data_IF_776931028862
#
_entry.id   IF_776931028862
#
_cell.length_a   1.000
_cell.length_b   1.000
_cell.length_c   1.000
_cell.angle_alpha   90.00
_cell.angle_beta   90.00
_cell.angle_gamma   90.00
#
_symmetry.space_group_name_H-M   'P 1'
#
loop_
_entity.id
_entity.type
_entity.pdbx_description
1 polymer ?
#
# COMPACT_ATOMS: atom_id res chain seq x y z
N UNK A 1 9.14 26.22 48.80
CA UNK A 1 8.90 25.02 49.56
C UNK A 1 7.59 24.56 49.87
N UNK A 2 6.70 23.87 48.34
CA UNK A 2 5.39 23.96 48.45
C UNK A 2 4.89 22.87 47.91
N UNK A 3 4.68 21.46 48.30
CA UNK A 3 4.65 20.34 47.75
C UNK A 3 2.92 20.41 46.69
N UNK A 4 2.96 19.92 45.77
CA UNK A 4 1.91 19.76 44.78
C UNK A 4 2.29 18.35 44.67
N UNK A 5 1.39 17.35 45.06
CA UNK A 5 1.08 16.26 44.45
C UNK A 5 1.00 15.95 43.07
N UNK A 6 1.08 15.49 42.81
CA UNK A 6 0.28 14.71 40.94
C UNK A 6 -0.15 13.78 41.13
N UNK A 7 -1.30 13.83 40.81
CA UNK A 7 -2.57 12.68 40.82
C UNK A 7 -2.09 12.01 39.39
N UNK A 8 -1.68 11.24 39.52
CA UNK A 8 -1.23 10.47 37.68
C UNK A 8 -2.26 9.34 37.61
N UNK A 9 -3.30 9.60 37.01
CA UNK A 9 -4.65 9.44 35.90
C UNK A 9 -3.71 8.37 35.57
N UNK A 10 -4.68 7.53 35.99
CA UNK A 10 -4.63 5.78 35.54
C UNK A 10 -5.48 5.28 34.30
N UNK A 11 -5.53 6.52 33.38
CA UNK A 11 -6.95 6.01 32.39
C UNK A 11 -6.13 5.87 31.29
N UNK A 12 -4.49 5.46 31.03
CA UNK A 12 -3.67 5.50 29.56
C UNK A 12 -3.38 3.73 29.70
N UNK A 13 -4.24 2.44 30.10
CA UNK A 13 -3.66 1.27 29.98
C UNK A 13 -4.73 0.55 29.59
N UNK A 14 -5.57 1.22 28.34
CA UNK A 14 -6.81 0.65 27.87
C UNK A 14 -6.63 0.67 26.39
N UNK A 15 -5.67 0.76 25.85
CA UNK A 15 -5.87 1.00 24.24
C UNK A 15 -4.69 0.98 23.64
N UNK A 16 -3.93 -0.60 23.46
CA UNK A 16 -3.08 -0.88 23.23
C UNK A 16 -2.84 -2.60 22.80
N UNK A 17 -4.36 -3.21 22.58
CA UNK A 17 -4.39 -4.87 22.21
C UNK A 17 -4.26 -5.02 20.84
N UNK A 18 -5.25 -4.41 19.81
CA UNK A 18 -5.52 -4.25 18.48
C UNK A 18 -5.19 -4.49 17.58
N UNK A 19 -4.23 -2.94 17.54
CA UNK A 19 -4.10 -2.56 15.68
C UNK A 19 -2.60 -3.65 15.31
N UNK A 20 -2.01 -4.86 16.31
CA UNK A 20 -1.23 -5.76 16.22
C UNK A 20 -2.09 -6.70 15.23
N UNK A 21 -3.18 -7.10 15.38
CA UNK A 21 -3.89 -8.15 14.89
C UNK A 21 -4.39 -7.95 13.19
N UNK A 22 -4.11 -6.48 12.64
CA UNK A 22 -4.57 -6.36 11.48
C UNK A 22 -3.23 -6.53 10.85
N UNK A 23 -2.16 -6.07 11.71
CA UNK A 23 -0.90 -6.79 11.21
C UNK A 23 -0.08 -7.75 10.55
N UNK A 24 -0.72 -8.66 12.04
CA UNK A 24 -0.47 -10.22 12.43
C UNK A 24 -1.14 -10.92 11.27
N UNK A 25 -1.90 -10.74 10.25
CA UNK A 25 -2.39 -11.52 9.67
C UNK A 25 -1.27 -11.63 8.06
N UNK A 26 -0.46 -10.81 8.21
CA UNK A 26 0.96 -11.29 7.33
C UNK A 26 2.06 -12.15 7.50
N UNK A 27 1.71 -12.74 8.69
CA UNK A 27 3.32 -13.59 9.34
C UNK A 27 2.51 -15.61 9.44
N UNK A 28 3.21 -15.82 8.26
CA UNK A 28 3.13 -17.37 7.51
C UNK A 28 3.28 -18.18 8.65
N UNK A 29 3.65 -17.52 9.90
CA UNK A 29 4.27 -18.74 11.12
C UNK A 29 4.11 -18.31 12.25
N UNK A 30 3.12 -17.49 12.50
CA UNK A 30 3.04 -16.71 14.39
C UNK A 30 1.57 -17.97 14.81
N UNK A 31 2.11 -18.96 15.71
CA UNK A 31 1.32 -19.71 16.60
C UNK A 31 -0.20 -18.92 16.92
N UNK A 32 0.14 -17.44 16.69
CA UNK A 32 -1.01 -16.72 17.20
C UNK A 32 -2.25 -16.90 15.96
N UNK A 33 -2.01 -16.72 14.24
CA UNK A 33 -2.74 -17.04 13.35
C UNK A 33 -3.28 -18.15 13.54
N UNK A 34 -2.58 -19.33 13.99
CA UNK A 34 -3.35 -21.11 14.16
C UNK A 34 -4.31 -20.71 15.34
N UNK A 35 -4.28 -20.07 16.53
CA UNK A 35 -4.72 -19.76 17.68
C UNK A 35 -6.17 -19.40 17.31
N UNK A 36 -6.37 -18.22 16.60
CA UNK A 36 -7.20 -17.50 15.99
C UNK A 36 -8.31 -18.09 15.29
N UNK A 37 -8.01 -19.20 14.17
CA UNK A 37 -8.21 -20.01 13.55
C UNK A 37 -8.94 -21.04 14.40
N UNK A 38 -8.69 -21.34 15.66
CA UNK A 38 -9.00 -22.80 16.63
C UNK A 38 -9.97 -22.05 17.25
N UNK A 39 -9.93 -20.47 17.55
CA UNK A 39 -10.67 -19.58 18.81
C UNK A 39 -12.20 -19.73 17.74
N UNK A 40 -11.80 -19.16 16.63
CA UNK A 40 -12.99 -19.05 15.51
C UNK A 40 -13.93 -20.78 15.42
N UNK A 41 -13.35 -21.38 15.51
CA UNK A 41 -13.98 -22.61 15.05
C UNK A 41 -15.69 -22.73 15.87
N UNK A 42 -15.77 -21.86 17.26
CA UNK A 42 -16.16 -22.18 18.16
C UNK A 42 -17.38 -20.70 17.89
N UNK A 43 -17.61 -20.18 16.56
CA UNK A 43 -19.05 -19.89 16.46
C UNK A 43 -19.40 -20.56 15.03
N UNK A 44 -20.63 -20.88 14.99
CA UNK A 44 -21.38 -21.85 14.03
C UNK A 44 -21.82 -20.96 12.79
N UNK A 45 -20.33 -20.35 11.75
CA UNK A 45 -20.35 -19.79 10.64
C UNK A 45 -20.18 -20.94 9.91
N UNK A 46 -21.10 -21.32 8.86
CA UNK A 46 -21.19 -22.02 7.46
C UNK A 46 -19.92 -21.36 6.62
N UNK A 47 -19.11 -22.65 6.77
CA UNK A 47 -17.77 -22.37 5.84
C UNK A 47 -18.46 -22.49 3.98
N UNK A 48 -17.91 -21.79 3.44
CA UNK A 48 -17.91 -21.62 1.71
C UNK A 48 -16.82 -21.96 1.57
N UNK A 49 -16.90 -22.53 0.31
CA UNK A 49 -15.69 -22.42 -0.82
C UNK A 49 -14.97 -20.92 -1.44
N UNK A 50 -14.18 -21.17 -1.88
CA UNK A 50 -12.94 -19.90 -2.13
C UNK A 50 -13.75 -19.71 -3.45
N UNK A 51 -14.33 -19.75 -4.04
CA UNK A 51 -15.39 -19.27 -5.31
C UNK A 51 -16.74 -18.79 -4.85
N UNK A 52 -17.24 -18.90 -3.79
CA UNK A 52 -18.17 -18.64 -2.99
C UNK A 52 -18.47 -16.85 -2.85
N UNK A 53 -19.30 -16.51 -2.31
CA UNK A 53 -19.08 -15.00 -2.14
C UNK A 53 -18.95 -14.73 -0.26
N UNK A 54 -17.47 -14.34 -0.07
CA UNK A 54 -17.03 -14.29 1.36
C UNK A 54 -15.94 -12.96 1.11
N UNK A 55 -16.34 -12.18 2.15
CA UNK A 55 -15.59 -11.23 2.95
C UNK A 55 -14.02 -11.34 3.37
N UNK A 56 -14.34 -12.09 4.68
CA UNK A 56 -13.17 -12.35 5.70
C UNK A 56 -13.01 -13.57 5.54
N UNK A 57 -11.79 -14.10 5.01
CA UNK A 57 -11.45 -15.31 4.38
C UNK A 57 -11.29 -16.27 5.75
N UNK A 58 -10.40 -15.70 6.82
CA UNK A 58 -10.12 -16.62 8.07
C UNK A 58 -11.30 -16.77 8.69
N UNK A 59 -12.58 -15.83 8.80
CA UNK A 59 -13.75 -16.96 9.23
C UNK A 59 -14.89 -17.30 8.34
N UNK A 60 -14.61 -17.26 7.00
CA UNK A 60 -15.63 -17.51 6.09
C UNK A 60 -15.37 -18.99 5.03
N UNK A 61 -14.06 -18.83 5.01
CA UNK A 61 -13.13 -20.35 3.98
C UNK A 61 -13.31 -21.29 5.28
N UNK A 62 -13.39 -22.36 4.39
CA UNK A 62 -12.68 -24.05 5.12
C UNK A 62 -11.34 -23.62 4.94
N UNK A 63 -10.39 -24.29 5.55
CA UNK A 63 -8.97 -24.37 6.03
C UNK A 63 -8.41 -24.59 4.91
N UNK A 64 -8.57 -25.39 3.74
CA UNK A 64 -7.91 -25.43 2.52
C UNK A 64 -8.10 -24.25 2.01
N UNK A 65 -9.47 -23.72 1.50
CA UNK A 65 -9.51 -22.55 0.84
C UNK A 65 -9.35 -21.31 1.38
N UNK A 66 -8.77 -21.23 3.16
CA UNK A 66 -7.84 -20.12 3.30
C UNK A 66 -6.68 -20.39 3.37
N UNK A 67 -6.07 -21.34 3.04
CA UNK A 67 -4.88 -21.51 2.87
C UNK A 67 -4.08 -21.43 1.38
N UNK A 68 -5.49 -21.84 0.67
CA UNK A 68 -5.58 -21.61 -1.23
C UNK A 68 -5.24 -19.62 -1.04
N UNK A 69 -6.22 -18.91 -0.26
CA UNK A 69 -6.57 -17.75 -0.73
C UNK A 69 -4.89 -16.97 -0.38
N UNK A 70 -4.39 -17.80 0.58
CA UNK A 70 -3.25 -17.05 1.41
C UNK A 70 -1.95 -17.17 -0.23
N UNK A 71 -1.93 -18.53 -0.51
CA UNK A 71 -1.36 -18.90 -1.92
C UNK A 71 -1.14 -17.76 -3.05
N UNK A 72 -2.79 -17.54 -3.10
CA UNK A 72 -2.95 -16.27 -4.67
C UNK A 72 -2.44 -15.33 -3.73
N UNK A 73 -3.31 -15.09 -2.85
CA UNK A 73 -2.41 -13.51 -1.75
C UNK A 73 -0.79 -12.87 -1.90
N UNK A 74 -0.08 -14.08 -2.11
CA UNK A 74 1.46 -14.04 -1.64
C UNK A 74 1.63 -13.88 -3.34
N UNK A 75 1.21 -15.04 -4.07
CA UNK A 75 1.30 -14.32 -6.01
C UNK A 75 0.95 -12.90 -6.89
N UNK A 76 0.00 -12.74 -5.73
CA UNK A 76 -0.44 -11.54 -6.55
C UNK A 76 0.25 -9.93 -5.86
N UNK A 77 0.93 -10.52 -4.56
CA UNK A 77 2.09 -9.17 -3.92
C UNK A 77 2.80 -9.29 -4.87
N UNK A 78 3.74 -10.72 -5.47
CA UNK A 78 4.42 -10.54 -5.41
C UNK A 78 4.66 -9.88 -7.07
N UNK A 79 3.65 -10.49 -7.97
CA UNK A 79 3.54 -9.69 -9.32
C UNK A 79 3.34 -8.18 -9.48
N UNK A 80 2.83 -7.85 -8.67
CA UNK A 80 2.96 -6.03 -8.16
C UNK A 80 3.42 -5.63 -7.55
N UNK A 81 4.90 -6.64 -7.13
CA UNK A 81 6.17 -5.82 -6.63
C UNK A 81 5.83 -5.27 -5.52
N UNK A 82 4.93 -5.71 -4.12
CA UNK A 82 4.85 -5.55 -2.82
C UNK A 82 5.82 -7.17 -2.09
N UNK A 83 7.17 -6.60 -2.22
CA UNK A 83 7.86 -7.88 -1.82
C UNK A 83 8.05 -7.77 -0.19
N UNK A 84 7.69 -6.51 0.79
CA UNK A 84 8.32 -6.12 1.51
C UNK A 84 9.78 -5.84 1.74
N UNK A 85 10.01 -5.32 3.16
CA UNK A 85 11.65 -5.32 3.27
C UNK A 85 11.92 -6.39 4.02
N UNK A 86 12.72 -7.29 3.42
CA UNK A 86 13.07 -8.17 3.67
C UNK A 86 13.52 -8.19 5.55
N UNK A 87 13.06 -8.28 6.83
CA UNK A 87 13.42 -8.24 8.19
C UNK A 87 14.50 -9.37 8.90
N UNK A 88 15.41 -8.94 9.43
CA UNK A 88 16.29 -10.09 9.96
C UNK A 88 15.64 -9.95 11.54
N UNK A 89 15.03 -11.54 12.26
CA UNK A 89 15.37 -11.40 13.67
C UNK A 89 16.90 -11.21 14.16
N UNK A 90 16.73 -10.98 15.81
CA UNK A 90 17.30 -10.67 16.75
C UNK A 90 18.45 -11.99 16.97
N UNK A 91 18.57 -12.85 15.88
CA UNK A 91 19.25 -13.70 15.75
C UNK A 91 20.46 -13.66 14.25
N UNK A 92 19.48 -12.56 13.19
CA UNK A 92 20.31 -12.46 11.61
C UNK A 92 19.51 -13.35 10.77
N UNK A 93 18.44 -13.91 11.35
CA UNK A 93 17.32 -14.95 10.15
C UNK A 93 16.73 -13.84 9.72
N UNK A 94 16.27 -14.37 8.26
CA UNK A 94 15.25 -13.16 7.63
C UNK A 94 13.96 -13.83 8.23
N UNK A 95 12.73 -13.17 8.27
CA UNK A 95 11.48 -13.43 8.52
C UNK A 95 11.11 -14.32 7.70
N UNK A 96 10.17 -15.26 7.18
CA UNK A 96 9.48 -16.14 6.36
C UNK A 96 8.29 -14.78 6.09
N UNK A 97 8.17 -13.75 5.01
CA UNK A 97 8.07 -13.33 4.36
C UNK A 97 8.04 -13.52 3.53
N UNK A 98 7.23 -14.45 2.94
CA UNK A 98 7.53 -15.55 1.57
C UNK A 98 7.34 -14.78 0.21
N UNK A 99 7.21 -13.55 0.34
CA UNK A 99 8.08 -12.67 -1.22
C UNK A 99 8.91 -12.09 -0.79
N UNK A 100 9.16 -11.66 -0.02
CA UNK A 100 10.82 -10.46 0.45
C UNK A 100 12.21 -11.65 0.17
N UNK A 101 11.84 -13.20 0.19
CA UNK A 101 12.56 -14.00 0.29
C UNK A 101 13.64 -13.84 -1.46
N UNK A 102 12.85 -13.40 -1.81
CA UNK A 102 13.13 -13.33 -3.74
C UNK A 102 14.46 -12.31 -3.80
N UNK A 103 14.02 -11.33 -3.50
CA UNK A 103 15.02 -10.26 -3.40
C UNK A 103 16.15 -10.25 -2.24
N UNK A 104 16.08 -11.23 -1.49
CA UNK A 104 17.27 -11.48 -0.45
C UNK A 104 18.97 -11.34 -1.10
N UNK A 105 18.58 -12.41 -2.15
CA UNK A 105 20.41 -12.41 -2.61
C UNK A 105 20.70 -11.01 -3.45
N UNK A 106 19.37 -10.24 -3.56
CA UNK A 106 19.87 -9.52 -4.62
C UNK A 106 20.25 -7.98 -3.57
N UNK A 107 19.65 -7.77 -2.44
CA UNK A 107 20.01 -7.22 -1.74
C UNK A 107 21.49 -6.90 -0.85
N UNK A 108 21.63 -8.09 -0.21
CA UNK A 108 23.09 -8.65 0.20
C UNK A 108 24.70 -8.34 -1.27
N UNK A 109 24.15 -8.10 -2.21
CA UNK A 109 24.83 -7.94 -3.65
C UNK A 109 25.52 -6.89 -2.94
N UNK A 110 27.03 -6.79 -4.12
CA UNK A 110 27.27 -5.31 -4.05
C UNK A 110 26.57 -4.45 -5.08
N UNK A 111 26.55 -2.93 -4.54
CA UNK A 111 26.01 -2.14 -5.65
C UNK A 111 26.21 -1.92 -7.02
N UNK A 112 27.17 -2.16 -7.84
CA UNK A 112 27.66 -1.88 -8.99
C UNK A 112 26.95 -3.41 -9.92
N UNK A 113 27.27 -4.47 -9.32
CA UNK A 113 26.56 -5.93 -10.18
C UNK A 113 25.18 -4.97 -9.66
N UNK A 114 24.27 -5.07 -8.58
CA UNK A 114 22.90 -5.06 -8.30
C UNK A 114 22.61 -3.99 -9.45
N UNK A 115 23.20 -3.22 -10.55
CA UNK A 115 22.67 -1.74 -10.81
C UNK A 115 22.56 -2.90 -12.30
N UNK A 116 23.86 -3.30 -12.21
CA UNK A 116 24.10 -4.36 -13.74
C UNK A 116 23.23 -5.12 -14.08
N UNK A 117 22.49 -5.53 -13.21
CA UNK A 117 21.58 -6.48 -13.25
C UNK A 117 20.17 -5.47 -13.67
N UNK A 118 20.10 -4.68 -12.82
CA UNK A 118 18.96 -3.74 -12.80
C UNK A 118 18.97 -2.72 -14.49
N UNK A 119 19.58 -2.90 -15.24
CA UNK A 119 19.88 -2.20 -16.28
C UNK A 119 19.64 -3.04 -17.55
N UNK A 120 19.74 -4.45 -16.92
CA UNK A 120 19.07 -5.34 -17.59
C UNK A 120 17.29 -5.81 -17.64
N UNK A 121 17.33 -5.50 -16.69
CA UNK A 121 15.40 -5.36 -16.64
C UNK A 121 15.51 -6.58 -15.38
N UNK A 122 16.37 -7.06 -15.05
CA UNK A 122 16.34 -7.99 -13.73
C UNK A 122 15.28 -7.44 -12.76
N UNK A 123 13.80 -7.59 -12.16
CA UNK A 123 12.75 -7.33 -12.21
C UNK A 123 12.97 -7.05 -10.26
N UNK A 124 13.92 -8.36 -9.74
CA UNK A 124 14.33 -8.35 -8.82
C UNK A 124 15.68 -7.77 -8.33
N UNK A 125 16.55 -7.20 -8.92
CA UNK A 125 17.56 -6.19 -8.57
C UNK A 125 17.10 -4.84 -8.79
N UNK A 126 15.96 -4.64 -9.48
CA UNK A 126 15.50 -3.38 -9.82
C UNK A 126 14.88 -3.16 -8.39
N UNK A 127 13.64 -4.23 -7.85
CA UNK A 127 12.90 -4.12 -6.50
C UNK A 127 14.01 -3.91 -5.66
N UNK A 128 15.14 -4.52 -5.43
CA UNK A 128 16.24 -4.88 -4.44
C UNK A 128 16.80 -3.42 -4.18
N UNK A 129 17.71 -2.72 -5.64
CA UNK A 129 18.07 -1.62 -5.60
C UNK A 129 17.03 0.00 -4.87
N UNK A 130 15.98 -0.31 -5.39
CA UNK A 130 14.98 0.53 -4.55
C UNK A 130 15.25 0.46 -3.23
N UNK A 131 15.26 -0.33 -2.77
CA UNK A 131 14.94 -0.55 -1.29
C UNK A 131 16.73 -0.27 -0.87
N UNK A 132 18.01 -0.19 -1.41
CA UNK A 132 18.82 -0.12 -1.01
C UNK A 132 19.26 1.71 -0.65
N UNK A 133 19.54 2.25 0.32
CA UNK A 133 19.76 2.94 0.94
C UNK A 133 21.11 4.31 0.68
N UNK A 134 21.88 3.52 -0.10
CA UNK A 134 22.76 3.98 -0.58
C UNK A 134 23.24 4.52 -1.83
N UNK A 135 21.87 4.22 -2.70
CA UNK A 135 21.16 4.70 -3.89
C UNK A 135 20.27 5.66 -3.28
N UNK A 136 20.98 7.05 -4.61
CA UNK A 136 20.36 8.12 -4.36
C UNK A 136 18.84 8.39 -5.47
N UNK A 137 18.13 9.18 -5.23
CA UNK A 137 16.96 9.86 -6.07
C UNK A 137 17.16 9.65 -6.77
N UNK A 138 17.96 10.34 -8.15
CA UNK A 138 18.39 10.47 -9.04
C UNK A 138 18.49 9.03 -9.93
N UNK A 139 18.96 7.96 -8.98
CA UNK A 139 19.27 6.59 -9.68
C UNK A 139 17.71 5.74 -9.38
N UNK A 140 17.31 5.88 -8.39
CA UNK A 140 16.10 5.43 -7.87
C UNK A 140 14.70 5.70 -9.21
N UNK A 141 14.68 6.98 -9.35
CA UNK A 141 13.48 7.80 -9.66
C UNK A 141 13.13 6.97 -10.88
N UNK A 142 14.26 7.23 -11.76
CA UNK A 142 14.44 5.67 -13.21
C UNK A 142 14.47 4.92 -13.15
N UNK A 143 14.79 4.11 -12.06
CA UNK A 143 14.21 2.44 -11.79
C UNK A 143 12.87 2.43 -11.04
N UNK A 144 11.95 3.17 -10.90
CA UNK A 144 10.57 2.98 -10.33
C UNK A 144 10.22 3.96 -11.80
N UNK A 145 10.07 4.20 -12.25
CA UNK A 145 9.82 4.53 -13.70
C UNK A 145 9.79 3.14 -14.79
N UNK A 146 10.86 2.41 -14.77
CA UNK A 146 11.20 1.04 -15.20
C UNK A 146 10.20 0.43 -14.61
N UNK A 147 10.02 0.16 -12.96
CA UNK A 147 9.10 -0.89 -12.48
C UNK A 147 7.76 -0.64 -12.78
N UNK A 148 6.89 0.70 -13.47
CA UNK A 148 6.22 0.60 -13.55
C UNK A 148 5.65 0.07 -14.74
N UNK A 149 6.63 0.45 -15.82
CA UNK A 149 6.86 -0.22 -17.53
C UNK A 149 6.66 -1.43 -17.65
N UNK A 150 7.22 -2.36 -16.09
CA UNK A 150 7.30 -3.86 -16.33
C UNK A 150 6.18 -3.98 -15.50
N UNK A 151 5.15 -3.50 -15.33
CA UNK A 151 4.24 -3.80 -14.40
C UNK A 151 4.06 -4.01 -12.66
N UNK A 152 4.97 -3.47 -12.17
CA UNK A 152 4.76 -2.65 -11.32
C UNK A 152 3.62 -1.81 -10.31
N UNK A 153 2.65 -2.26 -9.79
CA UNK A 153 1.92 -0.92 -9.15
C UNK A 153 1.62 -1.11 -7.84
N UNK A 154 2.86 -1.31 -6.73
CA UNK A 154 2.77 -1.37 -5.43
C UNK A 154 4.09 -0.29 -5.14
N UNK A 155 5.15 -0.95 -5.25
CA UNK A 155 6.48 -0.66 -4.84
C UNK A 155 6.81 0.56 -5.71
N UNK A 156 6.25 1.06 -7.13
CA UNK A 156 7.25 1.83 -8.11
C UNK A 156 6.19 3.18 -7.95
N UNK A 157 4.99 3.04 -8.07
CA UNK A 157 3.96 4.07 -7.64
C UNK A 157 4.10 4.32 -5.76
N UNK A 158 4.49 3.57 -5.12
CA UNK A 158 4.07 3.88 -4.36
C UNK A 158 5.77 5.21 -3.54
N UNK A 159 7.03 4.48 -4.04
CA UNK A 159 7.88 5.30 -3.89
C UNK A 159 7.45 6.57 -4.49
N UNK A 160 7.23 6.98 -6.10
CA UNK A 160 6.95 8.20 -6.85
C UNK A 160 6.26 8.76 -5.85
N UNK A 161 4.93 8.34 -5.53
CA UNK A 161 3.90 9.27 -4.97
C UNK A 161 4.65 9.81 -3.43
N UNK A 162 5.80 8.92 -2.66
CA UNK A 162 6.64 9.76 -1.43
C UNK A 162 7.44 10.61 -1.85
N UNK A 163 7.93 10.73 -3.16
CA UNK A 163 8.90 11.70 -3.25
C UNK A 163 7.96 12.98 -3.84
N UNK A 164 6.89 12.62 -4.46
CA UNK A 164 6.21 13.96 -4.44
C UNK A 164 5.46 14.66 -3.60
N UNK A 165 5.06 13.95 -2.45
CA UNK A 165 4.53 14.51 -1.49
C UNK A 165 5.25 15.01 -0.18
N UNK A 166 6.44 14.33 -0.30
CA UNK A 166 7.69 14.79 0.71
C UNK A 166 8.21 15.81 -0.01
N UNK A 167 8.54 16.31 -1.46
CA UNK A 167 8.86 17.37 -1.76
C UNK A 167 7.90 18.70 -1.66
N UNK A 168 6.89 17.86 -1.80
CA UNK A 168 5.83 19.16 -1.62
C UNK A 168 5.77 19.68 0.29
N UNK A 169 5.85 18.65 1.03
CA UNK A 169 5.76 18.98 2.59
C UNK A 169 7.30 20.07 2.99
N UNK A 170 8.73 19.51 2.14
CA UNK A 170 10.02 20.11 2.65
C UNK A 170 9.55 21.56 2.18
N UNK A 171 8.54 21.69 0.64
CA UNK A 171 8.89 23.18 0.12
C UNK A 171 7.69 23.99 0.83
N UNK A 172 6.55 23.45 1.50
CA UNK A 172 5.81 23.72 2.00
C UNK A 172 6.27 24.72 3.79
N UNK A 173 7.26 23.62 4.22
CA UNK A 173 7.82 24.45 5.33
C UNK A 173 8.89 25.12 5.14
N UNK A 174 9.26 25.15 4.28
CA UNK A 174 10.34 26.49 3.93
C UNK A 174 9.60 27.62 4.20
N UNK A 175 8.34 27.69 2.70
CA UNK A 175 7.80 28.83 2.51
C UNK A 175 6.74 29.15 3.25
N UNK A 176 6.27 28.78 4.19
CA UNK A 176 4.98 28.69 4.97
C UNK A 176 3.72 29.02 4.15
N UNK A 177 3.69 29.36 3.07
CA UNK A 177 2.35 29.77 1.92
C UNK A 177 2.63 28.12 1.20
N UNK A 178 1.24 28.31 0.80
CA UNK A 178 0.77 27.31 -0.03
C UNK A 178 1.19 28.01 -1.66
N UNK A 179 1.48 27.09 -2.27
CA UNK A 179 1.91 27.67 -4.01
C UNK A 179 1.93 27.02 -4.87
N UNK A 180 1.19 27.22 -6.07
CA UNK A 180 1.19 26.37 -7.29
C UNK A 180 2.04 25.24 -7.10
N UNK A 181 3.38 25.31 -7.03
CA UNK A 181 4.39 24.24 -7.37
C UNK A 181 4.07 23.18 -6.00
N UNK A 182 3.42 23.43 -5.08
CA UNK A 182 3.60 22.69 -3.87
C UNK A 182 1.91 22.18 -4.52
N UNK A 183 1.08 22.27 -4.66
CA UNK A 183 -0.24 22.26 -5.51
C UNK A 183 -0.10 20.95 -6.43
N UNK A 184 0.67 21.56 -7.48
CA UNK A 184 1.40 20.51 -9.07
C UNK A 184 2.46 18.97 -8.15
N UNK A 185 2.55 19.13 -7.08
CA UNK A 185 3.41 17.92 -6.68
C UNK A 185 2.05 17.15 -5.91
N UNK A 186 1.42 17.94 -5.17
CA UNK A 186 0.45 17.10 -4.21
C UNK A 186 -0.54 16.19 -5.62
N UNK A 187 -0.75 17.08 -6.71
CA UNK A 187 -1.57 16.15 -7.88
C UNK A 187 -0.86 15.15 -8.61
N UNK A 188 0.69 15.37 -8.59
CA UNK A 188 1.26 14.54 -8.94
C UNK A 188 1.38 13.25 -8.15
N UNK A 189 1.58 13.05 -7.10
CA UNK A 189 1.59 12.07 -6.41
C UNK A 189 -0.21 11.06 -6.51
N UNK A 190 -0.97 12.28 -6.36
CA UNK A 190 -2.28 11.64 -6.48
C UNK A 190 -2.55 10.88 -7.44
N UNK A 191 -1.76 11.64 -9.01
CA UNK A 191 -2.25 10.50 -9.78
C UNK A 191 -1.42 9.28 -9.71
N UNK A 192 -0.22 9.08 -9.25
CA UNK A 192 0.06 7.53 -9.11
C UNK A 192 -0.45 7.01 -8.19
N UNK A 193 -1.02 7.83 -7.40
CA UNK A 193 -1.76 6.89 -6.04
C UNK A 193 -3.55 6.34 -6.98
N UNK A 194 -3.71 7.36 -7.87
CA UNK A 194 -4.88 6.75 -8.72
C UNK A 194 -4.85 6.01 -9.61
N UNK A 195 -3.64 5.88 -10.44
CA UNK A 195 -2.91 5.04 -11.06
C UNK A 195 -3.17 3.28 -10.13
N UNK A 196 -2.29 3.37 -9.17
CA UNK A 196 -2.25 1.88 -8.38
C UNK A 196 -3.84 1.43 -7.88
N UNK A 197 -4.63 2.39 -8.04
CA UNK A 197 -6.07 2.51 -7.54
C UNK A 197 -6.48 1.42 -8.63
N UNK A 198 -6.13 2.10 -10.03
CA UNK A 198 -6.81 1.43 -11.13
C UNK A 198 -6.43 0.45 -11.65
N UNK A 199 -5.50 -0.65 -10.48
CA UNK A 199 -4.45 -1.97 -11.15
C UNK A 199 -4.68 -2.61 -9.32
N UNK A 200 -6.20 -1.83 -8.61
CA UNK A 200 -6.07 -2.63 -7.23
C UNK A 200 -5.02 -2.76 -6.42
N UNK A 201 -4.25 -1.90 -6.44
CA UNK A 201 -3.24 -1.56 -5.71
C UNK A 201 -3.34 -0.31 -4.64
N UNK A 202 -3.16 -0.58 -3.31
CA UNK A 202 -3.77 0.89 -2.82
C UNK A 202 -2.05 1.22 -1.75
N UNK A 203 -1.24 0.61 -2.21
CA UNK A 203 -0.03 1.02 -1.63
C UNK A 203 0.35 2.46 -1.42
N UNK A 204 0.76 3.04 -3.25
CA UNK A 204 0.65 4.44 -2.88
C UNK A 204 -0.31 5.69 -2.84
N UNK A 205 -1.38 4.83 -2.51
CA UNK A 205 -2.88 5.36 -1.61
C UNK A 205 -2.50 5.77 -0.07
N UNK A 206 -1.79 4.37 0.65
CA UNK A 206 -1.12 4.34 1.95
C UNK A 206 -0.30 5.28 2.29
N UNK A 207 0.87 5.49 1.16
CA UNK A 207 1.90 6.28 1.39
C UNK A 207 1.47 7.99 1.61
N UNK A 208 0.40 8.48 0.66
CA UNK A 208 0.20 9.75 0.29
C UNK A 208 -0.71 10.11 1.69
N UNK A 209 -1.64 9.13 2.23
CA UNK A 209 -2.46 9.35 3.41
C UNK A 209 -1.78 9.45 4.63
N UNK A 210 -0.32 8.54 4.70
CA UNK A 210 0.11 8.78 5.89
C UNK A 210 1.36 9.82 5.83
N UNK A 211 1.47 10.51 4.79
CA UNK A 211 2.51 11.71 4.76
C UNK A 211 1.72 13.14 5.18
N UNK A 212 0.11 13.13 4.63
CA UNK A 212 -1.02 14.13 4.75
C UNK A 212 -1.78 14.08 6.00
N UNK A 213 -1.66 13.22 6.40
CA UNK A 213 -2.29 12.51 7.78
C UNK A 213 -1.37 12.96 8.62
N UNK A 214 -0.16 13.32 8.65
CA UNK A 214 0.95 13.50 9.75
C UNK A 214 1.23 15.43 9.76
N UNK A 215 1.39 15.35 10.92
CA UNK A 215 2.37 16.65 11.11
C UNK A 215 3.64 17.23 10.46
N UNK A 216 3.40 17.90 9.51
CA UNK A 216 2.86 19.88 9.78
C UNK A 216 1.56 19.76 9.21
N UNK A 217 1.72 18.50 8.03
CA UNK A 217 0.25 18.74 6.83
C UNK A 217 -0.92 18.12 7.60
N UNK A 218 -1.49 17.61 8.13
CA UNK A 218 -2.61 17.55 9.82
C UNK A 218 -2.87 18.65 9.99
N UNK A 219 -1.76 19.35 10.15
CA UNK A 219 -2.25 20.74 11.46
C UNK A 219 -2.29 21.82 10.39
N UNK A 220 -1.87 22.31 9.58
CA UNK A 220 -1.58 23.43 8.50
C UNK A 220 -2.38 23.47 7.09
N UNK A 221 -2.83 21.80 6.67
CA UNK A 221 -3.06 21.63 5.57
C UNK A 221 -4.83 20.83 5.07
N UNK A 222 -5.33 21.45 5.57
CA UNK A 222 -6.97 20.40 5.05
C UNK A 222 -6.82 20.51 3.74
N UNK A 223 -6.75 19.24 2.86
CA UNK A 223 -6.42 18.79 1.75
C UNK A 223 -8.03 19.80 1.05
N UNK A 224 -9.22 19.27 1.83
CA UNK A 224 -10.43 19.81 1.39
C UNK A 224 -10.57 20.98 1.13
N UNK A 225 -9.24 21.55 1.58
CA UNK A 225 -9.55 23.10 1.42
C UNK A 225 -8.22 23.57 0.41
N UNK A 226 -7.22 22.14 -0.23
CA UNK A 226 -6.72 23.11 -1.35
C UNK A 226 -6.50 22.66 -2.59
N UNK A 227 -7.29 21.47 -2.76
CA UNK A 227 -8.04 20.73 -4.48
C UNK A 227 -9.68 21.29 -4.37
N UNK A 228 -9.83 21.88 -5.47
CA UNK A 228 -10.77 21.90 -6.39
C UNK A 228 -11.65 20.63 -7.08
N UNK A 229 -12.63 20.83 -6.99
CA UNK A 229 -13.36 19.73 -8.19
C UNK A 229 -12.49 19.30 -9.95
N UNK A 230 -11.95 20.62 -9.97
CA UNK A 230 -11.26 20.78 -11.50
C UNK A 230 -9.51 20.19 -11.39
N UNK A 231 -9.51 20.36 -9.89
CA UNK A 231 -7.67 19.50 -9.72
C UNK A 231 -7.66 18.17 -9.60
N UNK A 232 -9.10 17.60 -8.91
CA UNK A 232 -9.45 15.92 -8.93
C UNK A 232 -10.08 15.64 -10.25
N UNK A 233 -10.17 16.60 -11.46
CA UNK A 233 -10.02 16.21 -12.35
C UNK A 233 -8.92 16.22 -13.30
N UNK A 234 -8.05 16.92 -13.29
CA UNK A 234 -6.44 16.80 -13.55
C UNK A 234 -5.68 16.14 -13.13
N UNK A 235 -5.46 15.56 -12.10
CA UNK A 235 -5.64 14.08 -11.51
C UNK A 235 -5.54 12.53 -12.12
N UNK A 236 -7.03 12.83 -12.15
CA UNK A 236 -7.48 11.53 -13.10
C UNK A 236 -7.09 11.75 -14.83
N UNK A 237 -7.10 12.72 -14.78
CA UNK A 237 -6.57 12.54 -16.78
C UNK A 237 -4.82 12.46 -16.44
N UNK A 238 -4.50 13.30 -15.55
CA UNK A 238 -3.03 12.78 -15.29
C UNK A 238 -2.70 11.09 -14.96
N UNK A 239 -3.45 10.58 -13.89
CA UNK A 239 -3.04 8.88 -14.57
C UNK A 239 -3.71 8.42 -15.57
N UNK A 240 -4.69 8.76 -16.35
CA UNK A 240 -4.68 8.07 -17.48
C UNK A 240 -3.52 8.41 -18.37
N UNK A 241 -3.10 9.63 -18.29
CA UNK A 241 -1.69 9.96 -19.26
C UNK A 241 -0.79 8.67 -18.90
N UNK A 242 -0.38 8.88 -17.35
CA UNK A 242 0.53 7.95 -16.90
C UNK A 242 0.28 5.96 -17.79
N UNK A 243 -0.83 5.44 -17.45
CA UNK A 243 -1.42 4.28 -18.33
C UNK A 243 -0.49 4.66 -19.91
N UNK A 244 -1.45 5.47 -20.16
CA UNK A 244 -1.18 5.42 -21.49
C UNK A 244 0.42 5.44 -22.06
N UNK A 245 1.27 6.44 -21.36
CA UNK A 245 2.81 6.45 -22.00
C UNK A 245 2.62 4.69 -21.62
N UNK A 246 2.53 4.02 -20.09
CA UNK A 246 3.24 2.80 -19.82
C UNK A 246 2.68 2.00 -20.95
N UNK A 247 1.63 2.14 -21.38
CA UNK A 247 0.92 1.05 -22.65
C UNK A 247 1.67 1.05 -24.04
N UNK A 248 2.01 2.42 -24.06
CA UNK A 248 2.81 2.79 -25.41
C UNK A 248 4.29 2.19 -25.40
N UNK A 249 5.15 2.31 -23.73
CA UNK A 249 6.15 1.67 -23.69
C UNK A 249 6.36 0.51 -24.10
N UNK A 250 5.28 -0.58 -22.93
CA UNK A 250 5.17 -1.87 -23.39
C UNK A 250 5.00 -2.49 -24.68
N UNK A 251 4.06 -1.91 -25.32
CA UNK A 251 3.75 -2.45 -26.94
C UNK A 251 5.05 -2.50 -27.38
N UNK A 252 5.95 -0.78 -27.22
CA UNK A 252 7.40 -0.76 -28.35
C UNK A 252 8.19 -1.98 -27.55
N UNK A 253 7.87 -2.49 -26.33
CA UNK A 253 8.89 -3.67 -26.28
C UNK A 253 8.48 -4.67 -25.92
N UNK A 254 7.33 -5.25 -26.74
CA UNK A 254 6.63 -6.50 -27.14
C UNK A 254 5.87 -7.11 -25.56
N UNK A 255 5.95 -6.09 -24.69
CA UNK A 255 5.48 -6.79 -23.38
C UNK A 255 3.52 -6.50 -23.40
N UNK A 256 2.67 -7.45 -23.20
CA UNK A 256 1.52 -7.71 -22.67
C UNK A 256 1.45 -6.43 -22.04
N UNK A 257 0.02 -6.30 -22.19
CA UNK A 257 -0.62 -5.15 -21.98
C UNK A 257 -1.34 -5.37 -20.24
N UNK A 258 -1.21 -4.46 -19.02
CA UNK A 258 -1.39 -4.50 -18.05
C UNK A 258 -2.69 -5.37 -18.12
N UNK A 259 -3.65 -4.82 -18.48
CA UNK A 259 -5.20 -5.16 -18.18
C UNK A 259 -5.46 -6.18 -19.30
N UNK A 260 -4.49 -7.04 -19.95
CA UNK A 260 -4.74 -8.20 -20.04
C UNK A 260 -4.49 -9.54 -19.19
N UNK A 261 -3.58 -9.06 -18.17
CA UNK A 261 -4.02 -10.07 -16.99
C UNK A 261 -5.06 -10.19 -16.00
N UNK A 262 -5.49 -11.47 -16.31
CA UNK A 262 -6.51 -12.05 -15.51
C UNK A 262 -6.11 -11.29 -13.88
N UNK A 263 -6.96 -10.65 -13.50
CA UNK A 263 -7.18 -10.41 -12.19
C UNK A 263 -7.93 -11.47 -10.56
N UNK A 264 -7.04 -12.03 -10.00
CA UNK A 264 -7.51 -13.04 -9.56
C UNK A 264 -8.13 -12.58 -8.18
N UNK A 265 -9.09 -13.73 -7.82
CA UNK A 265 -10.28 -12.80 -7.07
C UNK A 265 -9.86 -12.28 -5.64
N UNK A 266 -8.33 -13.05 -5.23
CA UNK A 266 -7.61 -12.19 -3.51
C UNK A 266 -7.49 -11.08 -3.94
N UNK A 267 -7.18 -10.59 -5.52
CA UNK A 267 -6.91 -9.27 -5.05
C UNK A 267 -7.93 -8.18 -4.77
N UNK A 268 -9.54 -8.90 -5.24
CA UNK A 268 -10.48 -7.67 -4.71
C UNK A 268 -10.63 -7.71 -3.37
N UNK A 269 -10.58 -8.56 -2.74
CA UNK A 269 -10.26 -8.89 -1.23
C UNK A 269 -10.08 -8.24 -0.56
N UNK A 270 -8.32 -8.36 -0.73
CA UNK A 270 -6.84 -7.68 -0.76
C UNK A 270 -7.29 -6.03 -0.45
N UNK A 271 -7.68 -5.80 -1.93
CA UNK A 271 -8.23 -4.62 -1.88
C UNK A 271 -8.94 -3.68 -1.01
N UNK A 272 -10.60 -4.24 -0.90
CA UNK A 272 -11.68 -4.16 -0.10
C UNK A 272 -10.80 -3.97 1.50
N UNK A 273 -10.10 -4.79 2.14
CA UNK A 273 -9.31 -5.54 3.59
C UNK A 273 -8.91 -4.16 3.51
N UNK A 274 -7.47 -4.01 3.09
CA UNK A 274 -6.61 -2.89 2.88
C UNK A 274 -7.44 -1.45 3.35
N UNK A 275 -8.34 -1.09 2.22
CA UNK A 275 -9.27 0.24 2.18
C UNK A 275 -10.50 0.36 3.47
N UNK A 276 -10.64 -0.90 3.67
CA UNK A 276 -11.05 -1.06 5.31
C UNK A 276 -10.05 -0.13 6.10
N UNK A 277 -9.26 -1.22 6.06
CA UNK A 277 -7.89 -0.44 7.00
C UNK A 277 -7.82 0.98 7.44
N UNK A 278 -7.61 1.91 5.69
CA UNK A 278 -7.28 3.03 5.81
C UNK A 278 -8.60 4.02 6.33
N UNK A 279 -9.97 3.16 6.07
CA UNK A 279 -11.04 3.95 6.44
C UNK A 279 -10.78 3.90 8.26
N UNK A 280 -10.31 3.07 8.50
CA UNK A 280 -10.22 3.21 10.12
C UNK A 280 -9.02 4.45 10.55
N UNK A 281 -7.61 4.27 9.80
CA UNK A 281 -7.02 5.35 9.93
C UNK A 281 -7.03 6.51 9.81
N UNK A 282 -7.43 7.01 8.51
CA UNK A 282 -7.94 7.87 7.98
C UNK A 282 -8.86 8.43 7.44
N UNK A 283 -9.89 8.12 8.25
CA UNK A 283 -10.96 8.21 7.63
C UNK A 283 -11.65 9.96 6.96
N UNK A 284 -10.62 11.21 7.43
CA UNK A 284 -11.39 12.28 7.23
C UNK A 284 -10.72 12.17 5.94
N UNK A 285 -9.53 12.37 5.90
CA UNK A 285 -8.10 12.55 4.25
C UNK A 285 -8.77 11.18 3.10
N UNK A 286 -9.45 10.25 3.70
CA UNK A 286 -10.22 9.31 2.55
C UNK A 286 -11.29 9.71 2.01
N UNK A 287 -12.14 10.65 2.73
CA UNK A 287 -13.19 11.10 2.54
C UNK A 287 -12.94 12.02 1.14
N UNK A 288 -12.40 12.63 1.47
CA UNK A 288 -12.45 14.18 0.42
C UNK A 288 -11.67 13.29 -1.02
N UNK A 289 -11.20 12.11 -1.02
CA UNK A 289 -10.48 11.79 -2.07
C UNK A 289 -11.81 10.49 -2.64
N UNK A 290 -12.89 10.65 -2.17
CA UNK A 290 -14.33 10.07 -2.99
C UNK A 290 -14.40 10.91 -4.16
N UNK A 291 -14.16 12.24 -4.49
CA UNK A 291 -14.22 13.06 -5.70
C UNK A 291 -13.39 12.97 -6.91
N UNK A 292 -12.35 11.59 -6.57
CA UNK A 292 -11.39 10.93 -7.59
C UNK A 292 -12.31 10.01 -8.68
N UNK A 293 -12.19 10.62 -9.78
CA UNK A 293 -12.86 9.90 -10.90
C UNK A 293 -11.78 9.00 -11.39
N UNK A 294 -12.19 7.27 -11.05
CA UNK A 294 -11.76 6.06 -11.34
C UNK A 294 -12.41 5.41 -12.64
N UNK A 295 -11.70 5.45 -13.77
CA UNK A 295 -11.99 5.03 -15.00
C UNK A 295 -12.21 3.72 -14.94
N UNK A 296 -11.56 2.60 -14.51
CA UNK A 296 -11.17 1.00 -14.64
C UNK A 296 -10.85 0.56 -13.93
N UNK A 297 -10.83 1.19 -12.38
CA UNK A 297 -10.52 0.91 -11.33
C UNK A 297 -12.02 0.54 -10.37
N UNK A 298 -11.17 -0.29 -8.76
CA UNK A 298 -12.40 -0.10 -7.80
C UNK A 298 -12.54 0.99 -7.24
N UNK A 299 -14.02 0.89 -6.70
CA UNK A 299 -14.34 2.40 -5.86
C UNK A 299 -13.97 2.30 -4.53
N UNK A 300 -13.87 3.75 -4.28
CA UNK A 300 -12.75 3.59 -2.70
C UNK A 300 -14.38 3.83 -1.83
N UNK A 301 -15.45 3.54 -2.35
CA UNK A 301 -16.68 3.49 -1.94
C UNK A 301 -16.78 2.28 -0.54
N UNK A 302 -17.52 2.59 0.34
CA UNK A 302 -17.68 1.74 1.35
C UNK A 302 -18.60 0.33 0.79
N UNK A 303 -18.15 -0.81 0.53
CA UNK A 303 -18.99 -1.39 0.10
C UNK A 303 -20.08 -2.50 0.86
N UNK A 304 -20.84 -3.48 0.95
CA UNK A 304 -20.75 -4.40 1.88
C UNK A 304 -19.41 -4.85 3.08
N UNK A 305 -18.79 -5.59 2.11
CA UNK A 305 -17.77 -5.94 2.10
C UNK A 305 -16.35 -5.21 3.09
N UNK A 306 -16.41 -4.18 2.74
CA UNK A 306 -15.37 -2.76 3.52
C UNK A 306 -16.25 -2.98 4.72
N UNK A 307 -17.45 -2.56 4.96
CA UNK A 307 -17.75 -2.30 6.54
C UNK A 307 -18.00 -3.29 7.19
N UNK A 308 -18.23 -4.53 7.02
CA UNK A 308 -17.53 -5.57 7.85
C UNK A 308 -16.12 -5.71 8.36
N UNK A 309 -15.37 -5.42 7.41
CA UNK A 309 -13.99 -5.08 7.99
C UNK A 309 -13.20 -4.42 8.93
N UNK A 310 -14.21 -2.90 8.47
CA UNK A 310 -13.84 -2.18 9.60
C UNK A 310 -14.86 -2.59 10.61
N UNK A 311 -15.94 -3.19 10.67
CA UNK A 311 -16.28 -3.40 12.21
C UNK A 311 -15.48 -4.69 12.82
N UNK A 312 -14.57 -5.46 12.16
CA UNK A 312 -13.37 -6.35 12.59
C UNK A 312 -12.17 -5.45 13.23
N UNK A 313 -12.09 -4.51 12.51
CA UNK A 313 -10.52 -3.34 13.04
C UNK A 313 -11.11 -2.71 13.97
N UNK A 314 -11.94 -2.30 14.72
CA UNK A 314 -12.80 -0.95 15.33
C UNK A 314 -12.95 -1.55 16.53
N UNK A 315 -13.29 -3.21 16.79
CA UNK A 315 -13.58 -4.02 17.63
C UNK A 315 -12.17 -4.50 18.54
#
# INVERSE_FOLDING_TARGET
MKAHDNDYDKSSEKVAKLPIIAQQVIDQNNPKVINIATTIENQSINKVSYEDDWCVGALELSVEDFAFSLSESKEWRARRGDFGVPQKDIYGNYFDDDASLDIVAYMEMDIDRLLELAYQDDQYALVAAMNRSELRKNTQIPIAHRLMILGNTALAPQFLTTVEIVTAQLQYQKERTFTPEIKDKIMTALAYATYGINNYDLSALTAYLQVVSSAPFKDNLDLGLLLSKEDYQIVSERAKEIKRQISEFREQENLSYLNEQDLPKIAIHNFQSRLAALYVEHATALAELELLTLDDGPSLKKSACIERHIKLFEN
#
